data_IF_484720199203
#
_entry.id   IF_484720199203
#
_cell.length_a   1.000
_cell.length_b   1.000
_cell.length_c   1.000
_cell.angle_alpha   90.00
_cell.angle_beta   90.00
_cell.angle_gamma   90.00
#
_symmetry.space_group_name_H-M   'P 1'
#
loop_
_entity.id
_entity.type
_entity.pdbx_description
1 polymer ?
#
# COMPACT_ATOMS: atom_id res chain seq x y z
N UNK A 1 -9.64 29.11 5.09
CA UNK A 1 -8.36 29.66 5.86
C UNK A 1 -8.51 27.98 6.46
N UNK A 2 -8.28 27.00 5.76
CA UNK A 2 -8.18 25.79 6.18
C UNK A 2 -6.38 25.60 6.69
N UNK A 3 -6.80 25.22 8.37
CA UNK A 3 -5.43 24.87 8.91
C UNK A 3 -4.87 23.39 8.86
N UNK A 4 -4.54 23.73 7.98
CA UNK A 4 -3.26 21.61 7.98
C UNK A 4 -3.01 21.61 9.63
N UNK A 5 -3.30 20.27 10.26
CA UNK A 5 -3.07 20.16 11.31
C UNK A 5 -2.03 19.70 10.88
N UNK A 6 -0.39 20.07 10.36
CA UNK A 6 0.64 19.12 10.13
C UNK A 6 0.76 18.25 11.85
N UNK A 7 0.52 16.78 11.01
CA UNK A 7 1.16 15.64 11.96
C UNK A 7 2.44 15.47 11.96
N UNK A 8 2.95 16.03 13.70
CA UNK A 8 4.19 16.37 14.06
C UNK A 8 4.76 15.07 14.47
N UNK A 9 6.16 14.02 14.16
CA UNK A 9 6.46 13.29 15.33
C UNK A 9 6.62 13.36 16.81
N UNK A 10 6.17 12.74 17.60
CA UNK A 10 5.95 13.13 19.29
C UNK A 10 7.50 12.47 19.60
N UNK A 11 8.52 12.01 18.90
CA UNK A 11 9.95 11.84 19.95
C UNK A 11 10.73 11.76 17.92
N UNK A 12 12.30 11.64 18.39
CA UNK A 12 13.16 11.72 17.13
C UNK A 12 13.36 10.48 16.79
N UNK A 13 12.55 9.21 17.27
CA UNK A 13 12.83 8.05 16.84
C UNK A 13 11.49 7.60 15.69
N UNK A 14 10.75 8.47 15.90
CA UNK A 14 9.34 8.34 14.95
C UNK A 14 9.60 8.73 13.37
N UNK A 15 9.27 7.53 12.83
CA UNK A 15 9.54 7.63 10.85
C UNK A 15 8.11 8.14 10.81
N UNK A 16 7.96 8.82 9.51
CA UNK A 16 7.07 8.87 9.12
C UNK A 16 6.34 8.13 8.22
N UNK A 17 5.23 7.38 8.07
CA UNK A 17 4.40 6.95 7.18
C UNK A 17 3.73 7.46 6.14
N UNK A 18 3.30 6.83 4.83
CA UNK A 18 2.46 7.47 3.80
C UNK A 18 1.56 6.47 3.54
N UNK A 19 0.36 6.67 3.06
CA UNK A 19 -0.65 6.16 1.71
C UNK A 19 0.17 6.59 0.30
N UNK A 20 -0.20 5.13 -0.28
CA UNK A 20 0.07 5.88 -2.03
C UNK A 20 -0.50 4.77 -2.39
N UNK A 21 -0.71 5.08 -3.90
CA UNK A 21 -1.59 4.45 -5.02
C UNK A 21 -0.97 4.19 -6.12
N UNK A 22 -1.10 2.93 -7.00
CA UNK A 22 -0.90 2.96 -8.30
C UNK A 22 -2.03 2.90 -9.02
N UNK A 23 -1.59 3.15 -10.35
CA UNK A 23 -2.95 2.85 -11.28
C UNK A 23 -3.36 1.58 -11.37
N UNK A 24 -4.53 1.00 -11.01
CA UNK A 24 -4.88 0.02 -10.96
C UNK A 24 -4.49 -1.30 -11.80
N UNK A 25 -5.52 -0.79 -13.02
CA UNK A 25 -5.66 -1.31 -14.60
C UNK A 25 -3.94 -1.60 -15.22
N UNK A 26 -3.13 -0.68 -14.75
CA UNK A 26 -1.50 -0.44 -15.48
C UNK A 26 -0.77 -1.92 -14.69
N UNK A 27 -1.30 -1.58 -12.81
CA UNK A 27 -0.94 -2.69 -12.52
C UNK A 27 -0.89 -3.93 -12.26
N UNK A 28 -1.74 -4.62 -12.84
CA UNK A 28 -2.86 -5.70 -12.72
C UNK A 28 -1.95 -6.21 -14.65
N UNK A 29 -2.40 -5.26 -15.57
CA UNK A 29 -2.16 -5.76 -16.76
C UNK A 29 -0.66 -5.33 -17.13
N UNK A 30 0.35 -4.97 -16.43
CA UNK A 30 1.11 -3.89 -16.54
C UNK A 30 0.89 -2.94 -18.23
N UNK A 31 0.15 -2.45 -18.68
CA UNK A 31 0.01 -1.78 -19.53
C UNK A 31 -0.31 0.03 -19.15
N UNK A 32 0.35 1.05 -19.84
CA UNK A 32 0.32 1.85 -19.22
C UNK A 32 -0.38 2.80 -20.66
N UNK A 33 -1.50 2.99 -19.87
CA UNK A 33 -2.84 3.44 -21.31
C UNK A 33 -2.66 5.11 -20.84
N UNK A 34 -1.63 5.70 -20.02
CA UNK A 34 -1.53 7.31 -19.55
C UNK A 34 -0.37 7.57 -20.54
N UNK A 35 0.63 6.84 -21.40
CA UNK A 35 1.13 7.50 -22.43
C UNK A 35 0.21 7.75 -23.73
N UNK A 36 1.07 8.84 -23.91
CA UNK A 36 -0.26 9.73 -24.83
C UNK A 36 -0.74 9.23 -25.69
N UNK A 37 -1.83 9.36 -25.93
CA UNK A 37 -2.47 9.05 -26.77
C UNK A 37 -4.01 8.55 -26.33
N UNK A 38 -4.22 8.04 -25.12
CA UNK A 38 -5.41 7.92 -24.59
C UNK A 38 -5.64 8.22 -22.65
N UNK A 39 -5.89 9.79 -22.65
CA UNK A 39 -6.13 10.35 -21.52
C UNK A 39 -7.76 10.14 -20.98
N UNK A 40 -7.25 9.77 -19.71
CA UNK A 40 -8.07 10.05 -18.79
C UNK A 40 -8.20 11.25 -17.97
N UNK A 41 -9.15 12.18 -17.91
CA UNK A 41 -9.06 13.16 -17.70
C UNK A 41 -8.87 12.90 -15.60
N UNK A 42 -8.38 14.51 -14.81
CA UNK A 42 -7.79 14.27 -13.50
C UNK A 42 -9.34 14.16 -12.70
N UNK A 43 -9.21 13.15 -11.80
CA UNK A 43 -10.64 13.78 -11.09
C UNK A 43 -9.81 13.77 -9.75
N UNK A 44 -10.68 14.61 -8.43
CA UNK A 44 -10.07 14.97 -7.68
C UNK A 44 -10.05 13.62 -5.94
N UNK A 45 -8.82 13.54 -5.51
CA UNK A 45 -8.64 12.30 -4.46
C UNK A 45 -9.83 11.97 -4.08
N UNK A 46 -10.39 10.94 -3.91
CA UNK A 46 -11.45 9.85 -2.79
C UNK A 46 -10.24 9.19 -1.83
N UNK A 47 -11.33 8.69 -1.03
CA UNK A 47 -11.02 7.65 0.19
C UNK A 47 -11.87 6.67 0.52
N UNK A 48 -11.92 5.84 -0.72
CA UNK A 48 -12.82 4.86 -0.72
C UNK A 48 -12.25 3.52 -0.91
N UNK A 49 -12.96 2.76 -0.12
CA UNK A 49 -12.49 0.96 -0.49
C UNK A 49 -12.63 0.65 -1.50
N UNK A 50 -13.35 1.04 -2.51
CA UNK A 50 -13.98 0.63 -3.64
C UNK A 50 -12.82 1.52 -4.56
N UNK A 51 -12.19 2.40 -4.73
CA UNK A 51 -11.34 3.14 -5.96
C UNK A 51 -11.09 2.76 -6.30
N UNK A 52 -10.80 2.64 -7.44
CA UNK A 52 -9.95 1.85 -8.78
C UNK A 52 -8.76 2.04 -8.60
N UNK A 53 -7.77 1.79 -7.80
CA UNK A 53 -6.20 2.12 -7.71
C UNK A 53 -5.89 0.87 -6.97
N UNK A 54 -4.80 0.57 -6.87
CA UNK A 54 -3.96 -0.21 -6.29
C UNK A 54 -3.17 0.30 -4.88
N UNK A 55 -3.91 0.42 -3.30
CA UNK A 55 -3.30 1.05 -2.33
C UNK A 55 -2.18 0.60 -1.87
N UNK A 56 -1.18 0.63 -1.54
CA UNK A 56 0.20 0.14 -0.01
C UNK A 56 0.70 1.26 0.73
N UNK A 57 1.12 0.87 1.85
CA UNK A 57 1.89 1.76 2.48
C UNK A 57 2.99 1.93 2.57
N UNK A 58 4.23 2.82 2.77
CA UNK A 58 5.58 3.33 2.36
C UNK A 58 5.86 3.74 3.93
N UNK A 59 6.94 2.79 4.60
CA UNK A 59 7.34 3.19 5.98
C UNK A 59 8.47 2.70 5.66
N UNK A 60 9.60 3.40 6.59
CA UNK A 60 11.35 2.89 6.90
C UNK A 60 11.86 2.67 5.66
N UNK A 61 11.55 3.16 4.27
CA UNK A 61 12.11 2.60 2.85
C UNK A 61 11.40 1.66 2.35
N UNK A 62 10.58 0.84 2.66
CA UNK A 62 9.50 -0.10 2.04
C UNK A 62 8.43 0.11 1.56
N UNK A 63 8.01 -0.62 0.39
CA UNK A 63 6.58 -0.14 0.13
C UNK A 63 6.20 -1.51 0.64
N UNK A 64 4.80 -1.71 1.26
CA UNK A 64 3.99 -2.74 1.93
C UNK A 64 2.80 -2.90 0.46
N UNK A 65 3.02 -3.68 -0.02
CA UNK A 65 1.72 -4.14 -0.65
C UNK A 65 1.37 -5.81 -1.07
N UNK A 66 -0.48 -5.36 -0.96
CA UNK A 66 -1.02 -6.98 -0.97
C UNK A 66 -2.13 -7.43 -2.13
N UNK A 67 -2.03 -8.39 -2.61
CA UNK A 67 -2.93 -8.11 -4.22
C UNK A 67 -1.74 -7.66 -5.45
N UNK A 68 -0.70 -8.55 -5.37
CA UNK A 68 0.43 -8.29 -6.23
C UNK A 68 0.88 -9.49 -6.60
N UNK A 69 1.53 -9.59 -7.63
CA UNK A 69 2.24 -11.37 -8.12
C UNK A 69 3.59 -10.79 -8.60
N UNK A 70 4.82 -10.83 -7.60
CA UNK A 70 6.09 -10.70 -8.14
C UNK A 70 6.41 -11.71 -9.32
N UNK A 71 6.01 -12.68 -9.27
CA UNK A 71 6.97 -14.18 -9.59
C UNK A 71 6.07 -14.50 -10.71
N UNK A 72 5.02 -14.28 -11.35
CA UNK A 72 3.89 -14.65 -12.63
C UNK A 72 4.04 -13.47 -13.40
N UNK A 73 4.24 -12.31 -13.46
CA UNK A 73 3.80 -11.24 -14.01
C UNK A 73 3.23 -10.95 -15.33
N UNK A 74 1.76 -10.18 -15.16
CA UNK A 74 0.50 -10.69 -16.03
C UNK A 74 -0.16 -11.48 -16.00
N UNK A 75 -1.08 -11.51 -15.03
CA UNK A 75 -2.40 -12.06 -14.41
C UNK A 75 -3.55 -11.55 -14.33
N UNK A 76 -5.03 -11.97 -15.04
CA UNK A 76 -6.22 -11.77 -14.73
C UNK A 76 -6.63 -11.14 -13.75
N UNK A 77 -7.68 -10.08 -13.68
CA UNK A 77 -8.26 -9.24 -12.60
C UNK A 77 -8.62 -10.14 -11.72
N UNK A 78 -8.59 -11.74 -11.22
CA UNK A 78 -9.68 -12.93 -10.76
C UNK A 78 -8.33 -13.34 -10.38
N UNK A 79 -7.14 -13.88 -10.25
CA UNK A 79 -5.94 -14.40 -10.02
C UNK A 79 -5.89 -14.49 -8.76
N UNK A 80 -6.28 -15.69 -7.95
CA UNK A 80 -6.09 -16.26 -6.99
C UNK A 80 -4.85 -16.23 -5.93
N UNK A 81 -3.86 -15.96 -6.90
CA UNK A 81 -2.07 -15.90 -6.71
C UNK A 81 -1.61 -14.44 -6.35
N UNK A 82 -2.47 -13.18 -6.11
CA UNK A 82 -2.25 -12.30 -4.98
C UNK A 82 -1.52 -12.49 -4.21
N UNK A 83 -0.74 -12.51 -3.94
CA UNK A 83 0.63 -12.17 -2.96
C UNK A 83 0.81 -11.09 -2.08
N UNK A 84 1.13 -11.47 -0.51
CA UNK A 84 1.93 -10.08 0.26
C UNK A 84 3.29 -9.46 -0.39
N UNK A 85 3.47 -8.43 -0.78
CA UNK A 85 4.57 -8.08 -1.30
C UNK A 85 5.78 -6.94 -0.27
N UNK A 86 6.83 -6.99 -0.94
CA UNK A 86 7.71 -5.68 -0.18
C UNK A 86 8.70 -5.50 -1.10
N UNK A 87 8.48 -3.95 -1.72
CA UNK A 87 9.69 -3.54 -2.59
C UNK A 87 10.36 -2.45 -1.91
N UNK A 88 12.07 -2.13 -2.39
CA UNK A 88 12.34 -1.24 -1.89
C UNK A 88 12.20 0.27 -3.36
N UNK A 89 12.83 1.34 -3.24
CA UNK A 89 13.21 1.83 -3.76
C UNK A 89 11.71 2.80 -4.69
N UNK A 90 10.85 1.42 -5.14
CA UNK A 90 9.93 1.77 -6.31
C UNK A 90 8.30 0.81 -5.64
N UNK A 91 7.32 0.85 -5.47
CA UNK A 91 6.10 0.40 -5.81
C UNK A 91 6.11 -0.66 -7.04
N UNK A 92 5.33 -2.27 -6.64
CA UNK A 92 5.14 -2.53 -7.69
C UNK A 92 4.49 -2.16 -8.72
N UNK A 93 5.40 -2.79 -10.04
CA UNK A 93 5.97 -2.16 -11.61
C UNK A 93 5.98 -0.24 -11.17
N UNK A 94 6.44 0.38 -10.58
CA UNK A 94 6.56 1.99 -10.43
C UNK A 94 7.39 2.27 -11.05
N UNK A 95 8.44 1.71 -11.88
CA UNK A 95 9.69 1.94 -13.15
C UNK A 95 8.45 2.22 -14.38
N UNK A 96 7.27 1.65 -14.56
CA UNK A 96 6.00 1.52 -15.79
C UNK A 96 5.16 2.48 -15.73
N UNK A 97 4.34 1.73 -14.56
CA UNK A 97 2.83 2.19 -13.86
C UNK A 97 2.79 3.32 -13.32
N UNK A 98 1.93 4.27 -13.44
CA UNK A 98 1.74 5.37 -12.86
C UNK A 98 1.48 5.17 -11.65
N UNK A 99 2.11 5.73 -10.30
CA UNK A 99 1.71 5.69 -9.26
C UNK A 99 2.11 7.13 -8.25
N UNK A 100 1.49 7.52 -7.36
CA UNK A 100 1.49 8.71 -5.97
C UNK A 100 1.65 8.27 -4.85
N UNK A 101 2.66 8.86 -4.24
CA UNK A 101 2.42 8.60 -2.91
C UNK A 101 2.07 10.00 -1.87
N UNK A 102 1.12 10.05 -1.18
CA UNK A 102 0.32 10.92 -0.65
C UNK A 102 2.08 12.20 0.14
N UNK A 103 1.78 13.41 -0.16
CA UNK A 103 2.44 14.11 -0.22
C UNK A 103 2.76 14.35 1.11
N UNK A 104 1.75 13.89 2.47
CA UNK A 104 1.67 14.62 3.76
C UNK A 104 1.75 13.01 4.23
N UNK A 105 2.90 13.08 5.31
CA UNK A 105 2.28 11.62 6.57
C UNK A 105 1.23 11.53 6.60
N UNK A 106 1.13 10.12 6.71
CA UNK A 106 -0.43 9.44 7.59
C UNK A 106 -0.34 9.42 8.34
N UNK A 107 0.83 9.56 8.96
CA UNK A 107 1.32 9.31 10.56
C UNK A 107 2.44 9.10 10.82
N UNK A 108 2.91 9.41 12.18
CA UNK A 108 4.45 8.62 12.34
C UNK A 108 4.41 7.32 13.49
N UNK A 109 5.04 6.67 13.56
CA UNK A 109 5.99 5.30 14.44
C UNK A 109 7.36 5.38 14.55
N UNK A 110 7.38 4.55 15.99
CA UNK A 110 8.55 4.47 16.35
C UNK A 110 8.64 2.96 16.19
N UNK A 111 7.73 1.93 15.66
CA UNK A 111 8.13 0.59 15.51
C UNK A 111 8.98 0.11 14.32
N UNK A 112 9.61 -0.85 14.86
CA UNK A 112 11.07 -1.31 13.91
C UNK A 112 10.03 -1.88 12.65
N UNK A 113 10.66 -0.88 11.37
CA UNK A 113 10.22 -1.97 9.67
C UNK A 113 10.11 -3.83 9.95
N UNK A 114 11.24 -4.25 10.77
CA UNK A 114 11.00 -5.50 11.10
C UNK A 114 9.88 -6.25 11.57
N UNK A 115 9.10 -5.43 12.65
CA UNK A 115 7.83 -5.47 12.85
C UNK A 115 6.73 -5.70 11.54
N UNK A 116 6.54 -5.06 11.25
CA UNK A 116 5.80 -4.39 9.83
C UNK A 116 6.06 -6.18 8.94
N UNK A 117 7.64 -6.18 8.31
CA UNK A 117 7.84 -7.12 7.45
C UNK A 117 7.16 -8.51 7.60
N UNK A 118 7.37 -9.09 9.43
CA UNK A 118 6.65 -10.08 10.06
C UNK A 118 5.20 -9.79 10.16
N UNK A 119 4.78 -9.25 9.86
CA UNK A 119 2.96 -8.71 10.03
C UNK A 119 2.88 -8.97 8.40
N UNK A 120 3.65 -8.51 7.47
CA UNK A 120 3.59 -8.34 6.05
C UNK A 120 3.10 -9.92 5.68
N UNK A 121 4.62 -10.66 6.24
CA UNK A 121 4.87 -12.27 5.98
C UNK A 121 3.23 -13.45 6.40
N UNK A 122 2.63 -12.74 7.51
CA UNK A 122 1.89 -13.89 7.99
C UNK A 122 0.38 -13.00 7.76
N UNK A 123 -0.22 -11.93 7.41
CA UNK A 123 -1.39 -11.08 6.90
C UNK A 123 -2.49 -12.36 5.95
N UNK A 124 -1.85 -13.41 5.07
CA UNK A 124 -2.40 -13.66 4.43
C UNK A 124 -2.51 -15.78 5.35
N UNK A 125 -2.36 -15.55 6.42
CA UNK A 125 -2.38 -16.76 7.32
C UNK A 125 -3.87 -16.43 8.19
N UNK A 126 -3.35 -14.94 8.54
CA UNK A 126 -4.19 -14.14 9.90
C UNK A 126 -5.52 -14.34 9.22
N UNK A 127 -5.29 -13.34 7.66
CA UNK A 127 -6.52 -12.67 7.20
C UNK A 127 -7.37 -13.63 6.31
N UNK A 128 -6.90 -14.45 5.71
CA UNK A 128 -6.80 -15.20 4.42
C UNK A 128 -6.62 -14.70 3.34
N UNK A 129 -6.95 -15.48 2.36
CA UNK A 129 -6.33 -15.04 0.71
C UNK A 129 -6.82 -13.28 0.02
N UNK A 130 -6.56 -12.84 -0.76
CA UNK A 130 -7.08 -11.92 -1.42
C UNK A 130 -8.42 -12.38 -2.21
N UNK A 131 -9.06 -10.99 -1.77
CA UNK A 131 -10.89 -11.45 -2.08
C UNK A 131 -10.76 -9.71 -2.32
N UNK A 132 -11.57 -9.71 -3.56
CA UNK A 132 -11.44 -7.90 -4.28
C UNK A 132 -12.33 -7.34 -2.99
N UNK A 133 -13.49 -7.82 -2.41
CA UNK A 133 -14.47 -7.19 -1.38
C UNK A 133 -14.08 -7.06 0.03
N UNK A 134 -14.02 -8.17 0.24
CA UNK A 134 -13.16 -8.27 1.83
C UNK A 134 -12.08 -8.47 2.09
N UNK A 135 -10.89 -8.60 1.69
CA UNK A 135 -9.71 -8.89 1.66
C UNK A 135 -8.61 -8.20 1.16
N UNK A 136 -8.81 -7.02 0.55
CA UNK A 136 -7.54 -6.56 -0.81
C UNK A 136 -6.63 -5.54 -0.23
N UNK A 137 -6.06 -4.89 -1.48
CA UNK A 137 -4.95 -4.03 -0.98
C UNK A 137 -5.59 -2.54 -0.12
N UNK A 138 -6.69 -2.12 -0.45
CA UNK A 138 -7.28 -1.28 0.77
C UNK A 138 -6.97 -1.44 2.02
N UNK A 139 -7.64 -2.89 2.01
CA UNK A 139 -7.69 -3.72 3.72
C UNK A 139 -6.61 -3.90 4.40
N UNK A 140 -5.63 -4.42 3.09
CA UNK A 140 -4.07 -4.68 3.81
C UNK A 140 -3.50 -3.10 4.64
N UNK A 141 -3.82 -2.51 3.32
CA UNK A 141 -2.90 -0.72 4.21
C UNK A 141 -3.24 -0.11 5.05
N UNK A 142 -4.74 -0.74 4.97
CA UNK A 142 -5.14 0.16 6.48
C UNK A 142 -4.74 -0.60 7.42
N UNK A 143 -4.61 -1.96 7.85
CA UNK A 143 -4.51 -2.79 8.83
C UNK A 143 -2.72 -2.17 9.19
N UNK A 144 -2.12 -1.92 8.15
CA UNK A 144 -1.14 -1.91 8.31
C UNK A 144 -0.72 -0.48 8.64
N UNK A 145 -1.66 0.72 8.52
CA UNK A 145 -1.40 1.86 8.96
C UNK A 145 -2.08 2.01 10.37
N UNK A 146 -3.03 1.80 10.57
CA UNK A 146 -3.03 1.06 12.17
C UNK A 146 -2.08 0.46 12.66
N UNK A 147 -1.23 -0.61 12.43
CA UNK A 147 -0.43 -0.80 13.36
C UNK A 147 0.21 0.23 13.62
N UNK A 148 1.07 0.92 12.81
CA UNK A 148 1.73 2.00 12.72
C UNK A 148 1.25 2.98 13.88
N UNK A 149 0.10 3.28 13.85
CA UNK A 149 -0.39 4.25 14.86
C UNK A 149 -0.19 3.80 16.24
N UNK A 150 -0.89 2.57 16.27
CA UNK A 150 -1.22 1.89 17.46
C UNK A 150 0.45 1.93 18.52
N UNK A 151 1.95 1.82 17.80
CA UNK A 151 2.94 1.79 17.73
C UNK A 151 3.11 0.62 18.48
N UNK A 152 2.66 -0.55 18.54
CA UNK A 152 2.55 -1.80 18.97
C UNK A 152 2.96 -3.07 18.19
N UNK A 153 3.67 -3.94 17.99
CA UNK A 153 3.59 -4.68 17.41
C UNK A 153 3.05 -5.99 17.45
N UNK A 154 1.56 -6.69 16.83
CA UNK A 154 0.80 -7.64 16.69
C UNK A 154 1.12 -8.97 17.79
N UNK A 155 0.67 -9.70 18.33
CA UNK A 155 1.30 -10.93 18.85
C UNK A 155 1.25 -12.14 17.25
N UNK A 156 0.29 -11.49 16.46
CA UNK A 156 -0.28 -13.06 15.43
C UNK A 156 1.15 -12.51 13.92
N UNK A 157 1.98 -11.13 14.13
CA UNK A 157 3.42 -11.07 13.37
C UNK A 157 4.13 -12.29 13.90
N UNK A 158 4.27 -12.87 14.86
CA UNK A 158 5.47 -13.53 15.40
C UNK A 158 4.65 -15.03 15.02
N UNK A 159 3.31 -15.22 15.45
CA UNK A 159 2.81 -16.31 14.64
C UNK A 159 3.09 -17.41 14.05
#
# INVERSE_FOLDING_TARGET
MFSILLIAPRSPDEKPFYFGSSDLFCTTTGVDISIPGLRRKRSAPARDVMELVHSWIYYDGLYFEFGVDPEYGFKMPFSSSSKVAMFTGLPYLGYKCPWRREPFPAGYSSLPVGCLQRCASRYEVFLGRYSTLFNNCHHFSNLISDILCSNQCPSWCDM
#
